data_IF_418795513495
#
_entry.id   IF_418795513495
#
_cell.length_a   1.000
_cell.length_b   1.000
_cell.length_c   1.000
_cell.angle_alpha   90.00
_cell.angle_beta   90.00
_cell.angle_gamma   90.00
#
_symmetry.space_group_name_H-M   'P 1'
#
loop_
_entity.id
_entity.type
_entity.pdbx_description
1 polymer ?
#
# COMPACT_ATOMS: atom_id res chain seq x y z
N UNK A 1 8.68 -35.08 56.17
CA UNK A 1 6.66 -34.30 55.54
C UNK A 1 7.79 -33.49 54.29
N UNK A 2 8.04 -33.27 52.72
CA UNK A 2 6.34 -33.64 52.07
C UNK A 2 5.95 -32.17 51.96
N UNK A 3 6.10 -30.98 51.27
CA UNK A 3 5.75 -31.60 49.69
C UNK A 3 6.42 -29.93 48.98
N UNK A 4 6.40 -30.45 47.59
CA UNK A 4 6.67 -29.84 46.16
C UNK A 4 5.82 -28.56 46.09
N UNK A 5 6.01 -27.04 45.87
CA UNK A 5 5.31 -26.73 45.11
C UNK A 5 5.23 -25.62 43.87
N UNK A 6 4.67 -25.77 42.58
CA UNK A 6 5.01 -25.68 41.73
C UNK A 6 3.91 -24.66 40.87
N UNK A 7 4.50 -23.80 39.95
CA UNK A 7 3.92 -23.72 38.35
C UNK A 7 3.66 -21.67 39.09
N UNK A 8 3.48 -20.50 38.16
CA UNK A 8 3.43 -20.48 36.71
C UNK A 8 3.93 -19.26 36.31
N UNK A 9 4.43 -18.97 35.48
CA UNK A 9 4.70 -17.88 34.12
C UNK A 9 3.51 -17.56 33.22
N UNK A 10 2.74 -16.61 33.39
CA UNK A 10 1.26 -16.34 32.47
C UNK A 10 1.99 -15.08 31.52
N UNK A 11 2.21 -15.58 30.69
CA UNK A 11 2.61 -14.38 29.92
C UNK A 11 0.87 -13.79 29.21
N UNK A 12 0.64 -12.32 29.33
CA UNK A 12 -0.63 -11.82 29.07
C UNK A 12 -0.46 -11.47 27.49
N UNK A 13 -1.25 -12.57 26.65
CA UNK A 13 -1.22 -12.18 25.88
C UNK A 13 -2.81 -11.58 25.60
N UNK A 14 -2.44 -10.03 25.43
CA UNK A 14 -4.03 -9.41 25.33
C UNK A 14 -4.33 -9.54 24.12
N UNK A 15 -4.74 -10.28 23.53
CA UNK A 15 -6.28 -10.38 22.42
C UNK A 15 -6.68 -9.67 22.85
N UNK A 16 -6.82 -8.41 21.49
CA UNK A 16 -7.63 -7.37 21.44
C UNK A 16 -8.42 -8.07 20.78
N UNK A 17 -9.71 -8.19 21.57
CA UNK A 17 -11.28 -8.90 21.03
C UNK A 17 -11.68 -7.10 20.48
N UNK A 18 -12.10 -7.20 19.42
CA UNK A 18 -12.87 -6.31 18.54
C UNK A 18 -13.96 -6.08 19.16
N UNK A 19 -14.34 -5.32 19.86
CA UNK A 19 -15.68 -4.72 20.44
C UNK A 19 -16.75 -4.37 18.97
N UNK A 20 -17.89 -5.42 18.60
CA UNK A 20 -18.41 -4.89 18.18
C UNK A 20 -19.15 -4.21 18.24
N UNK A 21 -19.41 -2.79 17.89
CA UNK A 21 -20.12 -1.77 17.57
C UNK A 21 -21.82 -2.15 17.25
N UNK A 22 -22.68 -2.03 17.92
CA UNK A 22 -24.16 -2.38 17.39
C UNK A 22 -25.06 -1.11 16.65
N UNK A 23 -24.86 -1.89 15.35
CA UNK A 23 -25.08 -0.74 13.87
C UNK A 23 -25.18 -0.42 13.10
N UNK A 24 -24.31 -1.73 12.01
CA UNK A 24 -24.28 -1.63 10.55
C UNK A 24 -23.77 -3.33 10.27
N UNK A 25 -24.81 -4.02 9.48
CA UNK A 25 -24.87 -4.89 8.80
C UNK A 25 -23.79 -4.95 7.91
N UNK A 26 -22.28 -4.95 8.20
CA UNK A 26 -21.00 -5.45 7.49
C UNK A 26 -21.54 -6.44 6.38
N UNK A 27 -21.62 -6.04 5.08
CA UNK A 27 -22.09 -7.23 4.15
C UNK A 27 -20.55 -7.29 3.66
N UNK A 28 -19.53 -6.68 4.22
CA UNK A 28 -17.86 -7.30 3.75
C UNK A 28 -17.44 -7.03 5.01
N UNK A 29 -16.10 -7.85 5.10
CA UNK A 29 -15.64 -7.83 6.35
C UNK A 29 -14.25 -6.72 6.55
N UNK A 30 -14.39 -6.54 7.57
CA UNK A 30 -13.36 -5.38 8.13
C UNK A 30 -12.30 -6.04 8.00
N UNK A 31 -11.25 -4.95 7.34
CA UNK A 31 -9.82 -5.11 7.01
C UNK A 31 -8.86 -4.14 8.20
N UNK A 32 -7.92 -4.76 8.65
CA UNK A 32 -6.37 -4.01 9.44
C UNK A 32 -5.46 -4.15 8.31
N UNK A 33 -4.94 -3.31 8.23
CA UNK A 33 -3.70 -3.49 7.81
C UNK A 33 -2.34 -2.51 8.88
N UNK A 34 -1.44 -3.07 8.96
CA UNK A 34 -0.15 -2.27 9.46
C UNK A 34 1.07 -2.10 8.62
N UNK A 35 0.74 -0.49 8.70
CA UNK A 35 2.56 -0.01 8.20
C UNK A 35 3.27 0.51 8.88
N UNK A 36 4.64 -0.10 9.28
CA UNK A 36 6.25 0.68 9.75
C UNK A 36 6.52 2.11 8.66
N UNK A 37 6.63 3.41 9.90
CA UNK A 37 7.15 4.50 9.17
C UNK A 37 8.75 4.78 10.22
N UNK A 38 9.70 4.31 9.14
CA UNK A 38 11.10 4.08 9.77
C UNK A 38 11.45 5.49 10.48
N UNK A 39 12.14 5.70 11.46
CA UNK A 39 12.76 6.39 12.18
C UNK A 39 13.53 7.27 11.06
N UNK A 40 13.69 8.89 11.57
CA UNK A 40 14.72 9.70 10.99
C UNK A 40 14.14 10.25 9.26
N UNK A 41 12.55 10.20 9.40
CA UNK A 41 11.56 10.75 7.90
C UNK A 41 12.18 9.77 6.93
N UNK A 42 12.35 8.42 6.87
CA UNK A 42 12.16 7.38 5.56
C UNK A 42 11.03 7.71 5.09
N UNK A 43 11.35 7.11 3.71
CA UNK A 43 9.23 7.01 2.80
C UNK A 43 9.60 5.60 2.47
N UNK A 44 8.12 5.19 2.80
CA UNK A 44 7.81 3.98 2.64
C UNK A 44 6.41 4.02 1.52
N UNK A 45 6.70 3.69 0.03
CA UNK A 45 6.16 3.65 -0.48
C UNK A 45 4.68 2.46 -0.56
N UNK A 46 3.85 3.36 -0.11
CA UNK A 46 2.19 2.24 0.13
C UNK A 46 1.00 2.45 -0.69
N UNK A 47 -0.20 1.38 -0.57
CA UNK A 47 -1.06 1.93 -1.50
C UNK A 47 -2.37 1.84 -0.03
N UNK A 48 -3.47 1.99 -0.69
CA UNK A 48 -5.14 1.89 0.09
C UNK A 48 -5.62 0.74 -0.58
N UNK A 49 -5.37 -0.83 -0.34
CA UNK A 49 -6.07 -2.11 -0.99
C UNK A 49 -7.33 -1.98 0.13
N UNK A 50 -8.13 -1.57 0.33
CA UNK A 50 -9.17 -1.58 1.15
C UNK A 50 -10.35 -0.38 1.16
N UNK A 51 -11.20 -0.61 0.84
CA UNK A 51 -12.54 -0.06 0.35
C UNK A 51 -12.86 0.87 1.62
N UNK A 52 -13.60 2.53 1.43
CA UNK A 52 -13.83 2.89 2.29
C UNK A 52 -15.15 2.76 2.67
N UNK A 53 -15.17 2.94 3.86
CA UNK A 53 -16.67 2.36 5.06
C UNK A 53 -17.88 3.08 4.60
N UNK A 54 -17.65 4.44 4.42
CA UNK A 54 -18.82 4.73 3.75
C UNK A 54 -18.93 5.48 2.22
N UNK A 55 -17.80 5.00 1.22
CA UNK A 55 -18.02 5.74 -0.09
C UNK A 55 -17.24 4.76 -0.47
N UNK A 56 -17.41 4.51 -2.17
CA UNK A 56 -16.32 3.84 -3.29
C UNK A 56 -15.00 4.66 -3.30
N UNK A 57 -14.57 6.43 -2.76
CA UNK A 57 -13.79 6.87 -3.49
C UNK A 57 -12.77 6.77 -2.30
N UNK A 58 -11.99 6.66 -2.42
CA UNK A 58 -10.11 6.94 -1.40
C UNK A 58 -10.06 8.09 -1.55
N UNK A 59 -10.16 9.03 -0.22
CA UNK A 59 -10.04 10.61 -0.32
C UNK A 59 -8.97 10.46 0.62
N UNK A 60 -7.67 10.27 0.47
CA UNK A 60 -6.76 10.23 1.39
C UNK A 60 -6.71 11.09 3.04
N UNK A 61 -7.21 11.98 2.99
CA UNK A 61 -7.89 12.92 4.17
C UNK A 61 -8.43 11.98 5.44
N UNK A 62 -9.51 11.14 4.63
CA UNK A 62 -10.63 10.32 5.37
C UNK A 62 -9.64 9.45 5.67
N UNK A 63 -8.60 8.76 5.21
CA UNK A 63 -8.06 7.48 5.28
C UNK A 63 -7.54 7.07 7.22
N UNK A 64 -7.76 6.55 7.39
CA UNK A 64 -7.14 5.68 8.36
C UNK A 64 -5.79 6.28 8.57
N UNK A 65 -4.67 6.47 7.12
CA UNK A 65 -3.72 6.77 7.24
C UNK A 65 -3.24 7.89 7.30
N UNK A 66 -3.76 8.46 6.89
CA UNK A 66 -3.62 10.10 6.99
C UNK A 66 -3.93 10.85 8.42
N UNK A 67 -5.05 9.97 8.89
CA UNK A 67 -5.69 10.44 10.21
C UNK A 67 -4.28 10.14 11.29
N UNK A 68 -3.88 9.28 11.15
CA UNK A 68 -3.00 7.89 12.19
C UNK A 68 -1.40 8.71 11.75
N UNK A 69 -1.28 9.27 10.54
CA UNK A 69 0.34 9.83 10.16
C UNK A 69 0.71 11.14 11.31
N UNK A 70 2.17 10.96 11.71
CA UNK A 70 2.43 11.95 12.67
C UNK A 70 2.45 13.61 12.46
N UNK A 71 2.28 14.52 12.78
CA UNK A 71 2.91 16.02 12.84
C UNK A 71 4.51 15.63 12.26
N UNK A 72 4.50 16.39 10.84
CA UNK A 72 5.95 16.25 10.21
C UNK A 72 6.21 14.89 9.31
N UNK A 73 5.12 14.16 9.22
CA UNK A 73 4.75 13.39 8.02
C UNK A 73 4.60 14.17 7.06
N UNK A 74 5.27 13.65 5.71
CA UNK A 74 4.60 13.80 4.34
C UNK A 74 4.19 13.01 3.34
N UNK A 75 3.17 13.38 2.77
CA UNK A 75 2.58 12.55 1.34
C UNK A 75 2.66 12.96 -0.24
N UNK A 76 3.05 12.28 -0.55
CA UNK A 76 3.46 12.24 -2.10
C UNK A 76 2.98 11.95 -3.01
N UNK A 77 2.11 11.79 -3.85
CA UNK A 77 1.45 11.30 -5.29
C UNK A 77 1.91 11.68 -6.27
N UNK A 78 1.74 10.67 -7.42
CA UNK A 78 2.32 10.77 -8.71
C UNK A 78 1.87 11.16 -9.58
N UNK A 79 1.71 12.56 -10.21
CA UNK A 79 1.21 12.93 -11.18
C UNK A 79 1.61 12.10 -12.98
N UNK A 80 0.67 11.49 -13.13
CA UNK A 80 1.05 10.76 -14.37
C UNK A 80 1.26 11.79 -15.82
N UNK A 81 0.08 12.60 -15.57
CA UNK A 81 0.18 13.61 -16.89
C UNK A 81 1.40 14.31 -16.88
N UNK A 82 2.14 14.67 -15.36
CA UNK A 82 3.20 15.96 -15.47
C UNK A 82 4.38 15.11 -14.95
N UNK A 83 4.35 13.60 -14.94
CA UNK A 83 5.47 12.90 -14.35
C UNK A 83 6.20 13.56 -13.63
N UNK A 84 5.38 14.02 -12.61
CA UNK A 84 6.33 14.71 -11.27
C UNK A 84 5.31 14.01 -9.93
N UNK A 85 5.88 14.47 -8.99
CA UNK A 85 5.78 14.29 -7.79
C UNK A 85 4.99 15.30 -6.93
N UNK A 86 3.59 15.57 -6.42
CA UNK A 86 2.85 16.60 -5.47
C UNK A 86 2.91 16.23 -4.66
N UNK A 87 2.80 16.26 -3.67
CA UNK A 87 2.24 16.51 -2.40
C UNK A 87 2.24 17.27 -1.08
N UNK A 88 2.26 17.59 0.21
CA UNK A 88 2.82 18.37 0.85
C UNK A 88 2.74 17.77 2.60
N UNK A 89 3.17 18.37 3.56
CA UNK A 89 3.45 17.75 5.11
C UNK A 89 2.02 17.99 6.03
N UNK A 90 1.90 16.99 6.69
CA UNK A 90 1.14 17.37 7.67
C UNK A 90 1.46 18.47 9.20
N UNK A 91 0.84 19.90 9.50
CA UNK A 91 1.10 20.30 10.04
C UNK A 91 0.28 19.87 11.64
N UNK A 92 0.38 20.78 12.72
CA UNK A 92 -0.42 21.01 13.54
C UNK A 92 -1.64 21.13 13.84
N UNK A 93 -2.38 21.33 12.23
CA UNK A 93 -3.83 21.54 12.02
C UNK A 93 -4.07 20.42 11.32
N UNK A 94 -3.31 19.50 10.72
CA UNK A 94 -3.16 18.24 9.73
C UNK A 94 -2.69 18.62 8.60
N UNK A 95 -3.68 18.14 7.77
CA UNK A 95 -2.66 18.26 6.37
C UNK A 95 -3.46 19.27 5.39
N UNK A 96 -3.10 19.83 4.50
CA UNK A 96 -3.44 20.79 3.54
C UNK A 96 -4.41 20.39 2.85
N UNK A 97 -5.61 21.39 2.44
CA UNK A 97 -6.95 21.06 1.69
C UNK A 97 -6.46 20.50 0.78
N UNK A 98 -5.61 20.43 -0.16
CA UNK A 98 -4.84 20.21 -1.43
C UNK A 98 -4.62 18.54 -1.51
N UNK A 99 -3.86 18.56 -0.20
CA UNK A 99 -3.52 16.82 0.24
C UNK A 99 -4.91 16.33 0.80
N UNK A 100 -5.14 16.68 1.40
CA UNK A 100 -6.22 15.83 1.72
C UNK A 100 -7.29 15.45 1.00
N UNK A 101 -7.55 16.49 -0.06
CA UNK A 101 -8.44 16.35 -0.76
C UNK A 101 -7.99 15.28 -1.84
N UNK A 102 -6.90 15.01 -1.79
CA UNK A 102 -6.33 14.14 -2.94
C UNK A 102 -7.16 12.73 -2.74
N UNK A 103 -7.57 12.33 -4.32
CA UNK A 103 -8.25 11.39 -4.50
C UNK A 103 -7.04 9.88 -5.05
N UNK A 104 -7.21 8.88 -4.18
CA UNK A 104 -6.47 7.99 -4.43
C UNK A 104 -7.21 6.90 -5.22
N UNK A 105 -6.68 6.48 -6.12
CA UNK A 105 -7.11 5.31 -7.72
C UNK A 105 -7.20 3.80 -6.81
N UNK A 106 -7.78 3.33 -6.80
CA UNK A 106 -7.41 1.53 -6.85
C UNK A 106 -6.72 1.40 -7.38
N UNK A 107 -5.51 0.77 -6.50
CA UNK A 107 -4.32 0.14 -7.09
C UNK A 107 -3.12 1.00 -7.14
N UNK A 108 -3.50 2.31 -7.19
CA UNK A 108 -2.45 3.42 -6.78
C UNK A 108 -1.32 3.09 -5.13
N UNK A 109 -0.51 3.59 -5.77
CA UNK A 109 0.76 3.64 -5.00
C UNK A 109 1.32 5.31 -4.77
N UNK A 110 1.58 5.24 -3.37
CA UNK A 110 1.35 6.88 -3.14
C UNK A 110 3.34 6.60 -2.13
N UNK A 111 3.87 7.64 -1.78
CA UNK A 111 4.72 7.86 -0.51
C UNK A 111 4.38 8.16 0.36
N UNK A 112 4.47 7.55 1.72
CA UNK A 112 4.39 8.37 3.10
C UNK A 112 5.70 8.51 3.29
N UNK A 113 6.06 9.98 4.07
CA UNK A 113 7.55 9.86 4.85
C UNK A 113 7.00 10.36 6.25
N UNK A 114 7.49 9.50 7.22
CA UNK A 114 7.61 9.55 8.32
C UNK A 114 8.04 11.40 9.15
N UNK A 115 7.93 11.70 10.28
CA UNK A 115 8.41 12.76 10.76
C UNK A 115 9.94 12.81 10.70
N UNK A 116 10.65 13.80 10.61
CA UNK A 116 11.91 14.06 10.32
C UNK A 116 13.11 13.74 11.69
N UNK A 117 12.19 14.20 12.87
CA UNK A 117 12.47 13.95 14.05
C UNK A 117 12.03 12.68 14.91
N UNK A 118 11.79 11.57 14.50
CA UNK A 118 11.06 10.71 14.81
C UNK A 118 12.22 9.46 15.29
N UNK A 119 12.50 9.77 16.24
CA UNK A 119 13.57 8.93 17.40
C UNK A 119 13.00 7.11 17.40
N UNK A 120 11.90 6.65 16.59
CA UNK A 120 11.65 5.28 16.68
C UNK A 120 10.45 5.08 15.77
N UNK A 121 10.75 3.98 15.32
CA UNK A 121 9.54 3.66 14.00
C UNK A 121 8.37 3.82 14.83
N UNK A 122 7.28 4.58 13.41
CA UNK A 122 5.62 4.76 14.14
C UNK A 122 5.13 3.74 13.37
N UNK A 123 3.85 3.06 13.81
CA UNK A 123 2.68 2.43 13.08
C UNK A 123 1.64 3.36 11.93
N UNK A 124 1.66 2.91 11.30
CA UNK A 124 -0.05 3.55 10.60
C UNK A 124 -0.44 2.37 10.50
N UNK A 125 -1.48 3.02 10.63
CA UNK A 125 -3.39 1.97 10.00
C UNK A 125 -3.93 2.12 8.81
N UNK A 126 -4.02 1.12 8.30
CA UNK A 126 -5.22 1.29 6.80
C UNK A 126 -5.85 0.30 7.69
N UNK A 127 -7.17 1.08 7.42
CA UNK A 127 -8.36 0.40 8.19
C UNK A 127 -9.69 0.53 7.02
N UNK A 128 -10.56 -0.12 6.90
CA UNK A 128 -11.51 -0.27 5.40
C UNK A 128 -12.10 -1.76 5.44
N UNK A 129 -13.12 -1.44 4.51
CA UNK A 129 -13.58 -2.25 3.97
C UNK A 129 -12.93 -3.82 3.33
N UNK A 130 -12.60 -4.71 3.25
CA UNK A 130 -12.21 -5.97 2.05
C UNK A 130 -12.65 -5.78 0.76
N UNK A 131 -12.35 -5.57 -0.06
CA UNK A 131 -13.14 -5.62 -1.30
C UNK A 131 -14.08 -6.46 -1.73
N UNK A 132 -14.75 -6.53 -2.17
CA UNK A 132 -16.22 -7.95 -2.41
C UNK A 132 -16.18 -8.19 -4.23
N UNK A 133 -15.39 -6.93 -4.80
CA UNK A 133 -15.43 -7.12 -6.72
C UNK A 133 -14.76 -8.41 -6.30
N UNK A 134 -15.27 -8.97 -7.69
CA UNK A 134 -14.84 -10.09 -8.16
C UNK A 134 -13.60 -9.61 -9.24
N UNK A 135 -13.04 -8.46 -9.78
CA UNK A 135 -12.15 -7.90 -10.05
C UNK A 135 -12.34 -6.21 -10.10
N UNK A 136 -10.92 -6.04 -10.12
CA UNK A 136 -10.51 -4.23 -9.95
C UNK A 136 -9.36 -4.52 -11.02
N UNK A 137 -9.54 -2.81 -11.47
CA UNK A 137 -8.37 -2.46 -12.54
C UNK A 137 -8.88 -1.61 -11.93
N UNK A 138 -6.54 -1.24 -12.67
CA UNK A 138 -6.10 0.12 -12.58
C UNK A 138 -5.99 0.03 -13.95
N UNK A 139 -5.60 1.59 -14.68
CA UNK A 139 -5.45 2.29 -15.71
C UNK A 139 -3.53 2.43 -15.40
N UNK A 140 -2.93 1.51 -16.54
CA UNK A 140 -1.14 1.53 -16.88
C UNK A 140 -0.88 2.89 -17.77
N UNK A 141 -0.28 3.65 -17.66
CA UNK A 141 -0.02 4.58 -18.62
C UNK A 141 0.97 4.11 -19.53
N UNK A 142 0.97 4.15 -21.07
CA UNK A 142 2.21 3.63 -22.14
C UNK A 142 3.10 4.62 -22.31
N UNK A 143 3.71 4.65 -23.29
CA UNK A 143 4.34 5.45 -23.89
C UNK A 143 5.65 5.83 -23.35
N UNK A 144 6.23 4.66 -22.92
CA UNK A 144 7.35 5.20 -21.73
C UNK A 144 7.12 5.98 -20.23
N UNK A 145 5.69 6.53 -20.56
CA UNK A 145 5.31 6.80 -18.74
C UNK A 145 5.44 6.11 -17.90
N UNK A 146 5.87 6.73 -16.92
CA UNK A 146 5.83 6.06 -15.24
C UNK A 146 4.16 6.13 -15.01
N UNK A 147 4.07 5.33 -14.36
CA UNK A 147 2.66 4.94 -13.27
C UNK A 147 2.65 4.46 -11.90
N UNK A 148 2.67 5.04 -10.52
CA UNK A 148 1.99 4.15 -9.38
C UNK A 148 1.15 2.99 -9.45
N UNK A 149 1.68 1.69 -9.50
CA UNK A 149 0.91 0.67 -9.09
C UNK A 149 1.01 0.00 -8.09
N UNK A 150 -0.43 -0.89 -7.37
CA UNK A 150 0.02 -1.55 -6.26
C UNK A 150 -1.24 -2.88 -6.57
N UNK A 151 -1.22 -3.83 -5.63
CA UNK A 151 -2.25 -5.03 -5.33
C UNK A 151 -3.21 -3.69 -5.23
N UNK A 152 -4.47 -3.78 -5.90
CA UNK A 152 -5.86 -3.37 -5.47
C UNK A 152 -6.52 -4.18 -4.01
N UNK A 153 -6.27 -5.55 -4.22
CA UNK A 153 -6.52 -6.36 -2.97
C UNK A 153 -5.66 -6.73 -1.70
N UNK A 154 -6.01 -6.69 -0.63
CA UNK A 154 -5.52 -6.73 0.45
C UNK A 154 -4.48 -8.17 1.23
N UNK A 155 -3.45 -8.03 -0.73
CA UNK A 155 -2.75 -9.77 -0.47
C UNK A 155 -1.19 -9.20 -0.87
N UNK A 156 -0.18 -9.76 -0.41
CA UNK A 156 0.84 -9.94 -1.55
C UNK A 156 0.96 -10.53 -2.61
N UNK A 157 1.84 -10.20 -3.25
CA UNK A 157 1.98 -10.95 -4.89
C UNK A 157 3.16 -11.49 -5.50
N UNK A 158 3.55 -12.26 -6.07
CA UNK A 158 4.96 -12.38 -6.25
C UNK A 158 4.74 -11.63 -7.99
N UNK A 159 5.53 -10.64 -8.26
CA UNK A 159 5.18 -10.20 -9.35
C UNK A 159 5.71 -10.08 -10.72
N UNK A 160 6.64 -11.38 -10.65
CA UNK A 160 6.59 -12.05 -11.96
C UNK A 160 5.07 -13.10 -12.49
N UNK A 161 4.86 -13.49 -11.70
CA UNK A 161 3.26 -14.57 -11.59
C UNK A 161 1.93 -13.58 -12.13
N UNK A 162 2.26 -12.39 -12.02
CA UNK A 162 0.92 -11.34 -12.42
C UNK A 162 0.95 -11.18 -13.51
N UNK A 163 -0.36 -10.90 -14.25
CA UNK A 163 -1.02 -10.65 -15.65
C UNK A 163 -0.19 -9.70 -15.80
N UNK A 164 -0.25 -8.14 -15.23
CA UNK A 164 0.86 -6.92 -15.36
C UNK A 164 2.05 -7.48 -15.99
N UNK A 165 3.06 -8.66 -15.48
CA UNK A 165 4.60 -8.50 -15.31
C UNK A 165 3.92 -9.30 -16.66
N UNK A 166 3.58 -10.58 -17.22
CA UNK A 166 3.34 -11.28 -18.09
C UNK A 166 3.10 -10.71 -19.30
N UNK A 167 2.00 -9.18 -19.56
CA UNK A 167 1.49 -8.82 -20.45
C UNK A 167 2.41 -7.31 -21.03
N UNK A 168 3.21 -6.89 -19.86
CA UNK A 168 4.03 -5.82 -19.98
C UNK A 168 4.92 -6.02 -21.41
N UNK A 169 5.10 -4.89 -22.18
CA UNK A 169 5.35 -5.43 -22.84
C UNK A 169 7.48 -5.14 -23.17
N UNK A 170 8.26 -5.60 -24.16
CA UNK A 170 9.76 -5.75 -23.78
C UNK A 170 10.04 -4.05 -23.95
N UNK A 171 10.94 -3.87 -23.26
CA UNK A 171 11.24 -2.52 -22.98
C UNK A 171 10.62 -1.80 -21.42
N UNK A 172 9.56 -2.48 -21.21
CA UNK A 172 8.94 -2.00 -19.69
C UNK A 172 9.92 -2.15 -18.79
N UNK A 173 10.22 -1.20 -17.89
CA UNK A 173 11.03 -0.58 -16.64
C UNK A 173 9.66 -1.75 -15.22
N UNK A 174 10.21 -1.80 -14.66
CA UNK A 174 9.76 -2.28 -13.28
C UNK A 174 10.44 -1.56 -11.88
N UNK A 175 9.83 -0.54 -11.18
CA UNK A 175 10.65 -0.49 -9.73
C UNK A 175 10.19 -0.76 -8.64
N UNK A 176 10.67 -0.99 -7.74
CA UNK A 176 10.46 -1.44 -6.20
C UNK A 176 11.52 -0.57 -5.00
N UNK A 177 10.92 -0.37 -3.98
CA UNK A 177 10.86 1.12 -3.07
C UNK A 177 11.56 -0.21 -2.17
N UNK A 178 12.95 -0.04 -1.93
CA UNK A 178 13.66 -0.61 -0.68
C UNK A 178 13.87 0.55 0.43
N UNK A 179 12.88 0.19 1.14
CA UNK A 179 12.62 1.30 2.40
C UNK A 179 13.94 1.03 3.42
N UNK A 180 14.84 0.20 3.53
CA UNK A 180 16.40 -0.02 4.16
C UNK A 180 17.19 1.05 3.32
N UNK A 181 17.34 1.01 2.72
CA UNK A 181 18.71 1.67 0.94
C UNK A 181 17.67 3.07 0.80
N UNK A 182 16.91 3.16 1.14
CA UNK A 182 15.96 4.67 0.47
C UNK A 182 16.22 4.86 -0.92
N UNK A 183 16.14 3.56 -1.82
CA UNK A 183 16.26 3.30 -3.31
C UNK A 183 15.04 2.64 -4.01
N UNK A 184 15.34 3.00 -5.25
CA UNK A 184 14.51 1.45 -6.65
C UNK A 184 15.55 0.69 -6.74
N UNK A 185 15.12 -0.15 -6.75
CA UNK A 185 15.42 -1.51 -7.41
C UNK A 185 14.36 -1.47 -8.21
N UNK A 186 15.36 -2.80 -9.45
CA UNK A 186 14.28 -2.67 -10.41
C UNK A 186 15.04 -3.31 -11.85
N UNK A 187 14.36 -3.36 -12.91
CA UNK A 187 14.85 -3.81 -13.83
C UNK A 187 13.96 -3.88 -15.10
N UNK A 188 14.63 -3.99 -16.38
CA UNK A 188 13.54 -4.08 -17.42
C UNK A 188 13.26 -5.48 -18.10
N UNK A 189 12.50 -5.52 -18.69
CA UNK A 189 11.65 -6.29 -19.63
C UNK A 189 12.48 -6.76 -20.51
N UNK A 190 13.40 -7.59 -20.85
CA UNK A 190 13.97 -8.64 -21.86
C UNK A 190 12.92 -9.00 -22.92
N UNK A 191 13.76 -9.61 -24.09
CA UNK A 191 13.01 -10.19 -25.26
C UNK A 191 12.64 -11.78 -24.70
N UNK A 192 13.87 -12.24 -23.69
CA UNK A 192 13.58 -13.39 -22.47
C UNK A 192 12.92 -13.06 -21.32
N UNK A 193 12.06 -12.02 -21.10
CA UNK A 193 11.41 -11.66 -20.10
C UNK A 193 12.28 -10.80 -18.64
N UNK A 194 11.38 -10.94 -17.87
CA UNK A 194 12.01 -10.41 -16.67
C UNK A 194 13.05 -10.54 -16.12
N UNK A 195 13.72 -10.60 -15.48
CA UNK A 195 14.73 -11.10 -14.76
C UNK A 195 14.85 -11.56 -13.65
N UNK A 196 15.80 -13.13 -13.14
CA UNK A 196 14.98 -13.38 -11.92
C UNK A 196 14.89 -12.95 -10.96
N UNK A 197 15.65 -11.41 -10.65
CA UNK A 197 15.41 -10.47 -9.70
C UNK A 197 14.34 -9.75 -9.66
N UNK A 198 13.83 -9.47 -10.77
CA UNK A 198 12.81 -8.90 -11.00
C UNK A 198 11.38 -9.66 -11.15
N UNK A 199 11.34 -10.72 -11.32
CA UNK A 199 10.34 -11.73 -11.35
C UNK A 199 9.60 -12.20 -10.18
N UNK A 200 10.77 -12.68 -9.39
CA UNK A 200 10.65 -13.06 -8.09
C UNK A 200 10.36 -12.14 -7.08
N UNK A 201 10.75 -10.46 -6.87
CA UNK A 201 10.00 -9.28 -6.19
C UNK A 201 8.73 -9.85 -6.12
N UNK A 202 8.49 -9.90 -4.60
CA UNK A 202 6.98 -9.94 -4.04
C UNK A 202 6.97 -8.72 -3.60
N UNK A 203 5.58 -8.29 -4.35
CA UNK A 203 4.83 -6.95 -3.33
C UNK A 203 3.97 -7.31 -2.34
N UNK A 204 4.71 -6.52 -0.60
CA UNK A 204 3.54 -6.98 0.00
C UNK A 204 2.41 -6.33 0.23
N UNK A 205 1.54 -6.73 1.16
CA UNK A 205 0.43 -6.13 1.53
C UNK A 205 0.07 -4.57 1.37
N UNK A 206 -0.90 -3.68 0.48
CA UNK A 206 -0.13 -2.27 0.79
C UNK A 206 1.27 -1.58 0.23
N UNK A 207 1.70 -2.43 -0.48
CA UNK A 207 2.96 -1.85 -0.70
C UNK A 207 2.78 -1.61 -2.31
N UNK A 208 3.37 -0.15 -2.94
CA UNK A 208 3.62 0.92 -4.17
C UNK A 208 4.17 0.06 -5.19
N UNK A 209 4.25 0.35 -5.98
CA UNK A 209 5.59 0.56 -6.93
C UNK A 209 5.16 1.05 -8.23
N UNK A 210 6.12 1.12 -9.27
CA UNK A 210 6.33 1.53 -10.25
C UNK A 210 6.24 0.75 -11.37
N UNK A 211 5.68 0.95 -12.84
CA UNK A 211 5.88 0.63 -13.73
C UNK A 211 5.90 1.68 -14.67
N UNK A 212 7.12 1.17 -15.86
CA UNK A 212 6.69 2.34 -17.52
C UNK A 212 6.76 1.69 -17.90
N UNK A 213 5.47 1.41 -18.72
CA UNK A 213 5.09 0.81 -19.86
C UNK A 213 5.34 1.11 -21.40
N UNK A 214 6.41 -0.16 -21.76
CA UNK A 214 6.93 0.98 -23.34
C UNK A 214 6.09 0.34 -24.19
N UNK A 215 5.16 -0.14 -24.27
CA UNK A 215 3.59 -0.11 -25.47
C UNK A 215 3.16 0.63 -25.24
N UNK A 216 1.59 0.91 -25.48
CA UNK A 216 0.85 1.96 -25.38
C UNK A 216 -0.18 1.53 -24.12
N UNK A 217 -0.58 2.05 -23.53
CA UNK A 217 -1.29 2.42 -22.59
C UNK A 217 -2.29 1.37 -22.14
N UNK A 218 -2.85 0.16 -21.21
CA UNK A 218 -3.44 -1.02 -20.78
C UNK A 218 -4.07 -0.74 -19.75
N UNK A 219 -5.36 -1.81 -19.67
CA UNK A 219 -5.79 -1.96 -17.90
C UNK A 219 -5.17 -3.02 -17.46
N UNK A 220 -4.39 -2.85 -16.04
CA UNK A 220 -4.25 -4.37 -15.49
C UNK A 220 -5.55 -4.73 -14.98
N UNK A 221 -6.28 -5.49 -14.87
CA UNK A 221 -7.00 -6.36 -14.55
C UNK A 221 -6.52 -7.39 -13.63
N UNK A 222 -7.15 -7.42 -12.23
CA UNK A 222 -6.98 -8.24 -10.96
C UNK A 222 -7.84 -9.25 -10.67
N UNK A 223 -7.54 -10.36 -10.54
CA UNK A 223 -8.80 -11.05 -9.97
C UNK A 223 -8.78 -10.95 -8.14
N UNK A 224 -9.90 -11.08 -7.93
CA UNK A 224 -9.82 -11.30 -6.43
C UNK A 224 -8.80 -12.99 -5.35
N UNK A 225 -8.44 -12.06 -5.05
CA UNK A 225 -7.36 -13.69 -4.23
C UNK A 225 -7.67 -14.22 -2.87
N UNK A 226 -9.06 -14.36 -2.70
CA UNK A 226 -9.83 -15.02 -1.26
C UNK A 226 -11.42 -14.96 -1.89
N UNK A 227 -11.75 -16.43 -1.24
CA UNK A 227 -13.24 -16.48 -1.87
C UNK A 227 -14.56 -15.84 -0.92
N UNK A 228 -13.98 -15.01 0.06
CA UNK A 228 -15.16 -14.51 1.22
C UNK A 228 -14.84 -12.89 1.01
N UNK A 229 -15.84 -12.08 1.66
CA UNK A 229 -17.25 -12.65 2.68
C UNK A 229 -17.89 -13.43 1.57
#
# INVERSE_FOLDING_TARGET
MLILSLIVALAGILAASAQEQPGVMGINAVGYIKKTLPPGGKFVCMSIPLEDMATNVIVFGQTSVAQGAPAGSEAFFWDVDHQSWSGGSKGGKGWSVAVSNQVISVGEGFFLKGAGDAASPVDVAIKGEVPSSATLQRAIPGSSAFGTLANPYPSSFQFGTSSLARDAAVGSEAFFWDVDQQSWSGGSKGGKGWSVAVSNQMVDVAEGFFLKEAGSGKTWQTEKPYTWP
#
